data_IF_592992993303
#
_entry.id   IF_592992993303
#
_cell.length_a   1.000
_cell.length_b   1.000
_cell.length_c   1.000
_cell.angle_alpha   90.00
_cell.angle_beta   90.00
_cell.angle_gamma   90.00
#
_symmetry.space_group_name_H-M   'P 1'
#
loop_
_entity.id
_entity.type
_entity.pdbx_description
1 polymer ?
#
# COMPACT_ATOMS: atom_id res chain seq x y z
N UNK A 1 17.05 -10.67 1.26
CA UNK A 1 16.59 -10.67 -0.43
C UNK A 1 15.58 -11.77 -0.74
N UNK A 2 15.27 -12.72 -0.37
CA UNK A 2 14.18 -13.61 -0.70
C UNK A 2 12.81 -13.20 -0.41
N UNK A 3 12.90 -12.64 0.42
CA UNK A 3 11.42 -12.05 0.95
C UNK A 3 10.74 -10.57 -0.07
N UNK A 4 11.64 -9.99 -0.49
CA UNK A 4 11.80 -9.29 -1.43
C UNK A 4 11.33 -9.34 -3.11
N UNK A 5 11.94 -11.06 -3.52
CA UNK A 5 11.22 -11.44 -4.55
C UNK A 5 10.38 -12.16 -4.82
N UNK A 6 10.16 -12.67 -3.70
CA UNK A 6 8.57 -13.77 -3.68
C UNK A 6 7.99 -12.67 -3.15
N UNK A 7 8.17 -11.27 -3.11
CA UNK A 7 6.80 -10.29 -3.32
C UNK A 7 5.93 -9.68 -4.47
N UNK A 8 7.64 -9.56 -5.07
CA UNK A 8 7.65 -9.58 -7.01
C UNK A 8 7.13 -10.00 -7.61
N UNK A 9 7.93 -11.43 -7.01
CA UNK A 9 6.69 -12.42 -8.19
C UNK A 9 5.66 -12.68 -8.26
N UNK A 10 4.88 -12.64 -6.37
CA UNK A 10 3.38 -12.66 -6.41
C UNK A 10 2.25 -11.62 -6.91
N UNK A 11 3.04 -10.32 -7.21
CA UNK A 11 3.06 -9.25 -7.91
C UNK A 11 2.57 -9.64 -8.81
N UNK A 12 3.47 -9.76 -9.80
CA UNK A 12 3.36 -10.19 -11.21
C UNK A 12 2.09 -11.32 -11.64
N UNK A 13 2.23 -12.71 -10.11
CA UNK A 13 1.28 -13.37 -10.59
C UNK A 13 -0.15 -12.86 -10.65
N UNK A 14 -0.26 -11.47 -9.61
CA UNK A 14 -1.60 -11.23 -9.28
C UNK A 14 -2.42 -10.50 -10.71
N UNK A 15 -2.94 -11.25 -11.09
CA UNK A 15 -3.41 -11.37 -12.54
C UNK A 15 -4.88 -9.69 -12.13
N UNK A 16 -5.57 -9.88 -10.69
CA UNK A 16 -6.13 -8.83 -10.49
C UNK A 16 -5.71 -7.50 -10.28
N UNK A 17 -4.65 -7.20 -9.71
CA UNK A 17 -3.67 -6.06 -10.09
C UNK A 17 -3.17 -5.55 -10.87
N UNK A 18 -2.55 -6.43 -11.45
CA UNK A 18 -1.79 -5.86 -12.78
C UNK A 18 -2.61 -5.67 -13.72
N UNK A 19 -3.79 -6.56 -14.27
CA UNK A 19 -5.19 -6.23 -14.95
C UNK A 19 -5.72 -4.46 -14.68
N UNK A 20 -6.04 -3.93 -13.62
CA UNK A 20 -6.35 -2.48 -12.88
C UNK A 20 -5.30 -1.67 -13.30
N UNK A 21 -3.48 -2.21 -13.13
CA UNK A 21 -3.03 -0.72 -13.52
C UNK A 21 -2.40 -0.88 -15.02
N UNK A 22 -2.59 -1.77 -15.46
CA UNK A 22 -2.95 -2.19 -16.90
C UNK A 22 -3.91 -0.82 -17.77
N UNK A 23 -5.27 -1.18 -17.06
CA UNK A 23 -6.24 -0.63 -17.24
C UNK A 23 -6.44 0.96 -17.49
N UNK A 24 -6.27 1.25 -15.71
CA UNK A 24 -6.02 2.46 -15.39
C UNK A 24 -5.06 3.52 -16.31
N UNK A 25 -3.34 2.90 -16.44
CA UNK A 25 -2.27 3.75 -17.27
C UNK A 25 -2.76 3.49 -19.27
N UNK A 26 -3.26 2.67 -19.44
CA UNK A 26 -3.75 3.22 -21.16
C UNK A 26 -5.00 3.65 -21.24
N UNK A 27 -5.85 3.67 -20.20
CA UNK A 27 -7.19 4.75 -19.91
C UNK A 27 -6.55 5.95 -20.16
N UNK A 28 -5.42 6.20 -19.49
CA UNK A 28 -4.91 7.79 -18.63
C UNK A 28 -3.63 7.69 -19.56
N UNK A 29 -2.97 7.25 -21.12
CA UNK A 29 -2.15 7.57 -21.88
C UNK A 29 -1.69 8.72 -22.11
N UNK A 30 -2.16 9.32 -22.51
CA UNK A 30 -2.66 10.73 -22.77
C UNK A 30 -1.55 11.77 -21.07
N UNK A 31 -1.55 11.12 -19.93
CA UNK A 31 -0.72 11.92 -18.95
C UNK A 31 0.49 11.28 -19.16
N UNK A 32 0.58 10.15 -19.70
CA UNK A 32 2.69 9.58 -19.98
C UNK A 32 2.93 10.08 -20.91
N UNK A 33 2.53 10.27 -22.08
CA UNK A 33 2.93 10.47 -23.50
C UNK A 33 3.97 11.72 -23.17
N UNK A 34 5.08 11.55 -23.38
CA UNK A 34 6.27 12.55 -24.25
C UNK A 34 6.41 12.67 -22.65
N UNK A 35 6.22 12.23 -21.94
CA UNK A 35 6.48 12.31 -20.24
C UNK A 35 7.95 11.75 -19.69
N UNK A 36 8.54 12.08 -18.79
CA UNK A 36 9.71 11.34 -18.12
C UNK A 36 9.12 10.93 -16.64
N UNK A 37 9.05 9.33 -16.57
CA UNK A 37 9.11 8.98 -15.48
C UNK A 37 9.71 8.17 -14.24
N UNK A 38 9.67 8.60 -13.25
CA UNK A 38 10.63 7.91 -11.93
C UNK A 38 9.77 6.66 -11.84
N UNK A 39 9.27 5.57 -11.80
CA UNK A 39 9.05 4.44 -10.54
C UNK A 39 10.61 4.21 -9.70
N UNK A 40 9.55 4.62 -8.46
CA UNK A 40 10.70 4.56 -6.80
C UNK A 40 9.86 2.71 -6.38
N UNK A 41 10.95 2.06 -6.39
CA UNK A 41 10.56 0.83 -5.69
C UNK A 41 10.50 -0.47 -6.97
N UNK A 42 10.78 0.13 -8.26
CA UNK A 42 10.88 -0.90 -9.26
C UNK A 42 10.80 -2.42 -8.70
N UNK A 43 9.77 -2.97 -8.58
CA UNK A 43 9.92 -4.59 -7.80
C UNK A 43 9.81 -5.51 -9.03
N UNK A 44 8.63 -5.26 -10.19
CA UNK A 44 8.41 -6.11 -10.17
C UNK A 44 9.08 -5.41 -11.57
N UNK A 45 9.07 -4.32 -12.03
CA UNK A 45 8.69 -4.22 -13.04
C UNK A 45 7.65 -3.36 -13.82
N UNK A 46 6.51 -3.84 -13.43
CA UNK A 46 5.06 -3.87 -14.16
C UNK A 46 4.93 -2.04 -14.49
N UNK A 47 4.94 -1.49 -13.44
CA UNK A 47 4.54 0.12 -13.93
C UNK A 47 5.62 0.60 -15.00
N UNK A 48 7.15 0.23 -14.55
CA UNK A 48 7.63 1.36 -15.71
C UNK A 48 7.33 0.60 -17.26
N UNK A 49 7.01 -0.67 -17.10
CA UNK A 49 7.01 -1.64 -18.10
C UNK A 49 5.41 -0.42 -19.25
N UNK A 50 4.51 -0.60 -18.14
CA UNK A 50 3.59 0.02 -18.21
C UNK A 50 3.74 1.62 -18.52
N UNK A 51 4.08 2.10 -18.33
CA UNK A 51 5.13 3.35 -18.62
C UNK A 51 5.53 3.68 -19.69
N UNK A 52 6.25 2.70 -20.15
CA UNK A 52 6.70 2.84 -21.89
C UNK A 52 5.83 2.74 -22.90
N UNK A 53 4.81 1.98 -22.19
CA UNK A 53 3.91 1.05 -23.75
C UNK A 53 2.93 2.54 -23.34
N UNK A 54 2.33 3.51 -22.43
CA UNK A 54 1.45 4.41 -22.58
C UNK A 54 2.26 5.74 -22.80
N UNK A 55 3.55 5.75 -23.59
CA UNK A 55 4.55 6.70 -24.59
C UNK A 55 5.40 7.49 -23.87
N UNK A 56 5.65 7.29 -22.32
CA UNK A 56 6.74 7.79 -21.88
C UNK A 56 8.20 7.92 -22.84
N UNK A 57 8.70 8.70 -22.56
CA UNK A 57 9.78 9.38 -23.50
C UNK A 57 11.43 8.73 -22.79
N UNK A 58 11.29 8.77 -21.46
CA UNK A 58 12.23 8.00 -20.68
C UNK A 58 11.46 7.52 -19.43
N UNK A 59 11.83 6.49 -19.14
CA UNK A 59 11.78 5.75 -17.43
C UNK A 59 12.90 5.54 -16.69
N UNK A 60 13.10 6.41 -15.41
CA UNK A 60 14.32 5.48 -14.23
C UNK A 60 13.63 5.10 -13.18
N UNK A 61 13.67 4.02 -13.10
CA UNK A 61 13.45 2.85 -12.20
C UNK A 61 14.33 2.48 -10.62
N UNK A 62 14.47 2.91 -9.66
CA UNK A 62 15.26 3.11 -8.63
C UNK A 62 14.44 1.52 -8.22
N UNK A 63 15.37 0.62 -7.51
CA UNK A 63 14.63 -0.17 -6.96
C UNK A 63 15.81 -1.83 -6.89
N UNK A 64 15.23 -2.96 -7.27
CA UNK A 64 15.74 -4.10 -6.98
C UNK A 64 16.64 -4.16 -8.59
N UNK A 65 17.73 -4.80 -8.41
CA UNK A 65 18.56 -4.96 -9.85
C UNK A 65 18.49 -6.12 -10.36
N UNK A 66 17.76 -7.17 -10.06
CA UNK A 66 17.23 -8.15 -10.51
C UNK A 66 15.71 -7.75 -11.38
N UNK A 67 14.84 -7.23 -11.20
CA UNK A 67 14.05 -6.32 -11.22
C UNK A 67 14.50 -5.60 -12.53
N UNK A 68 15.11 -5.01 -12.61
CA UNK A 68 15.42 -3.87 -13.38
C UNK A 68 16.39 -4.90 -14.62
N UNK A 69 17.06 -5.93 -14.48
CA UNK A 69 17.32 -6.98 -15.36
C UNK A 69 16.41 -7.85 -16.04
N UNK A 70 15.09 -7.86 -15.76
CA UNK A 70 13.96 -8.47 -16.20
C UNK A 70 13.05 -7.72 -17.19
N UNK A 71 13.20 -5.82 -16.63
CA UNK A 71 12.45 -5.46 -17.58
C UNK A 71 13.09 -4.51 -18.76
N UNK A 72 14.68 -4.64 -18.51
CA UNK A 72 15.71 -4.29 -19.54
C UNK A 72 15.64 -5.29 -20.99
N UNK A 73 15.53 -7.00 -20.15
CA UNK A 73 14.90 -7.94 -21.34
C UNK A 73 13.75 -7.98 -21.99
N UNK A 74 12.66 -7.75 -21.15
CA UNK A 74 11.51 -7.64 -21.94
C UNK A 74 11.18 -6.68 -22.85
N UNK A 75 12.13 -5.13 -22.49
CA UNK A 75 11.75 -4.12 -23.53
C UNK A 75 12.89 -4.41 -24.85
N UNK A 76 14.00 -5.12 -24.37
CA UNK A 76 15.43 -5.01 -25.37
C UNK A 76 15.01 -5.92 -26.55
N UNK A 77 13.84 -6.33 -26.86
CA UNK A 77 13.07 -7.10 -28.07
C UNK A 77 12.34 -6.08 -28.58
N UNK A 78 12.16 -4.42 -28.36
CA UNK A 78 11.88 -3.65 -28.94
C UNK A 78 12.62 -1.86 -29.58
N UNK A 79 11.66 -1.22 -29.96
CA UNK A 79 12.49 -0.30 -30.09
C UNK A 79 12.75 1.02 -28.51
N UNK A 80 12.12 0.10 -27.59
CA UNK A 80 11.96 1.39 -26.21
C UNK A 80 13.03 1.05 -25.34
N UNK A 81 14.36 0.12 -25.95
CA UNK A 81 15.05 -0.36 -25.09
C UNK A 81 16.13 0.43 -24.13
N UNK A 82 16.00 2.04 -25.30
CA UNK A 82 16.54 3.34 -25.02
C UNK A 82 15.93 4.06 -23.67
N UNK A 83 14.32 4.01 -23.43
CA UNK A 83 13.49 4.86 -22.71
C UNK A 83 13.82 3.86 -21.06
N UNK A 84 14.07 3.02 -21.14
CA UNK A 84 14.16 2.28 -19.40
C UNK A 84 15.63 2.58 -19.47
N UNK A 85 15.94 3.11 -17.94
CA UNK A 85 17.27 3.69 -17.41
C UNK A 85 16.94 2.93 -15.45
N UNK A 86 17.82 1.63 -15.29
CA UNK A 86 17.57 1.45 -14.14
C UNK A 86 18.80 2.05 -13.44
N UNK A 87 18.77 2.85 -12.03
CA UNK A 87 19.20 3.49 -11.20
C UNK A 87 19.76 2.44 -9.97
N UNK A 88 20.90 2.51 -9.74
CA UNK A 88 21.06 1.77 -8.90
C UNK A 88 21.39 2.89 -7.70
N UNK A 89 21.23 2.16 -5.90
CA UNK A 89 21.78 2.89 -5.18
C UNK A 89 20.23 3.02 -3.73
N UNK A 90 20.89 4.02 -3.03
CA UNK A 90 19.83 4.42 -1.61
C UNK A 90 19.41 6.07 -2.72
N UNK A 91 17.84 5.87 -2.74
CA UNK A 91 16.72 7.43 -3.45
C UNK A 91 17.92 8.22 -2.54
N UNK A 92 18.00 8.54 -1.37
CA UNK A 92 18.64 9.46 -0.65
C UNK A 92 19.76 10.31 -1.58
N UNK A 93 20.86 9.57 -2.00
CA UNK A 93 22.18 9.12 -2.42
C UNK A 93 21.76 9.26 -3.89
N UNK A 94 20.87 8.98 -4.50
CA UNK A 94 20.40 9.22 -6.15
C UNK A 94 20.91 10.65 -6.93
N UNK A 95 21.03 10.76 -7.98
CA UNK A 95 21.16 11.75 -8.98
C UNK A 95 20.54 11.58 -10.03
N UNK A 96 19.72 12.18 -10.59
CA UNK A 96 18.85 11.96 -11.74
C UNK A 96 19.92 11.95 -12.68
N UNK A 97 20.24 10.82 -13.89
CA UNK A 97 20.94 10.63 -15.14
C UNK A 97 20.99 12.02 -15.64
N UNK A 98 22.06 12.63 -16.72
CA UNK A 98 21.95 13.34 -17.58
C UNK A 98 21.68 15.22 -17.64
N UNK A 99 22.54 14.82 -16.05
CA UNK A 99 21.88 16.64 -15.72
C UNK A 99 20.32 16.76 -15.28
N UNK A 100 19.55 16.22 -15.17
CA UNK A 100 18.16 16.07 -15.47
C UNK A 100 18.16 16.50 -13.59
N UNK A 101 17.09 17.30 -13.42
CA UNK A 101 16.58 18.02 -11.99
C UNK A 101 14.85 17.64 -11.63
N UNK A 102 14.27 17.05 -12.67
CA UNK A 102 12.85 16.89 -12.74
C UNK A 102 12.83 15.95 -13.33
N UNK A 103 11.25 15.22 -13.20
CA UNK A 103 10.53 14.19 -13.70
C UNK A 103 9.29 14.83 -13.77
N UNK A 104 8.68 14.48 -14.60
CA UNK A 104 7.14 14.62 -14.93
C UNK A 104 6.24 13.73 -13.96
N UNK A 105 6.84 12.44 -13.75
CA UNK A 105 5.47 11.77 -13.26
C UNK A 105 6.44 10.23 -12.25
N UNK A 106 5.92 10.17 -10.92
CA UNK A 106 6.36 9.18 -10.15
C UNK A 106 5.46 8.30 -10.23
N UNK A 107 5.81 7.19 -10.24
CA UNK A 107 5.06 5.83 -10.13
C UNK A 107 5.69 4.55 -9.52
N UNK A 108 4.62 4.51 -8.60
CA UNK A 108 5.34 3.61 -7.42
C UNK A 108 4.36 2.27 -6.44
N UNK A 109 4.90 1.35 -6.02
CA UNK A 109 3.73 0.60 -5.36
C UNK A 109 4.25 0.18 -3.99
N UNK A 110 3.82 1.40 -3.59
CA UNK A 110 5.01 2.07 -2.37
C UNK A 110 3.77 1.41 -0.95
N UNK A 111 2.65 0.77 -1.12
CA UNK A 111 1.93 0.26 -0.11
C UNK A 111 2.79 -1.13 0.64
N UNK A 112 2.55 -1.10 1.62
CA UNK A 112 3.00 -2.37 2.52
C UNK A 112 1.90 -2.76 3.24
N UNK A 113 2.33 -3.72 4.33
CA UNK A 113 1.42 -4.10 5.29
C UNK A 113 0.92 -2.92 6.33
N UNK A 114 -0.86 -3.03 6.47
CA UNK A 114 -1.41 -2.12 7.11
C UNK A 114 -0.99 -0.74 6.53
N UNK A 115 -0.78 -0.76 4.93
CA UNK A 115 -0.77 0.96 4.40
C UNK A 115 0.68 0.85 4.55
N UNK A 116 1.45 0.75 5.88
CA UNK A 116 2.55 1.60 6.11
C UNK A 116 3.69 1.04 6.70
N UNK A 117 3.83 -0.56 7.03
CA UNK A 117 4.80 -1.14 7.50
C UNK A 117 5.55 -1.99 6.36
N UNK A 118 7.06 -1.60 6.12
CA UNK A 118 7.64 -2.05 4.90
C UNK A 118 7.27 -1.05 3.68
N UNK A 119 6.37 -0.11 3.94
CA UNK A 119 6.38 0.47 2.68
C UNK A 119 7.37 1.13 1.73
N UNK A 120 7.26 2.02 0.61
CA UNK A 120 8.00 2.84 0.35
C UNK A 120 7.18 4.32 -0.12
N UNK A 121 6.27 4.52 1.55
CA UNK A 121 6.03 6.05 1.59
C UNK A 121 7.16 6.78 1.58
N UNK A 122 7.82 6.99 2.59
CA UNK A 122 8.57 8.13 2.70
C UNK A 122 9.51 8.10 1.95
N UNK A 123 9.84 6.95 0.63
CA UNK A 123 10.85 7.52 -0.23
C UNK A 123 9.91 7.76 -1.35
N UNK A 124 8.89 7.85 -1.51
CA UNK A 124 8.05 8.35 -2.72
C UNK A 124 7.76 9.89 -2.08
N UNK A 125 7.58 10.30 -1.20
CA UNK A 125 7.15 12.13 -0.73
C UNK A 125 9.00 12.16 -0.73
N UNK A 126 10.50 11.85 -0.34
CA UNK A 126 11.29 12.15 -0.44
C UNK A 126 12.13 12.33 -2.00
N UNK A 127 11.35 11.47 -3.13
CA UNK A 127 11.35 11.49 -4.78
C UNK A 127 10.16 12.75 -5.29
N UNK A 128 9.03 12.84 -4.77
CA UNK A 128 8.22 13.85 -5.02
C UNK A 128 8.97 15.45 -4.78
N UNK A 129 9.48 15.24 -3.01
CA UNK A 129 10.12 16.82 -3.51
C UNK A 129 11.01 16.97 -3.96
N UNK A 130 12.14 16.41 -4.18
CA UNK A 130 13.04 16.76 -4.78
C UNK A 130 13.18 16.53 -5.84
N UNK A 131 12.08 15.73 -7.15
CA UNK A 131 12.10 15.79 -7.89
C UNK A 131 10.87 15.33 -8.68
N UNK A 132 10.09 15.53 -8.41
CA UNK A 132 8.75 15.80 -9.29
C UNK A 132 8.75 17.40 -9.78
N UNK A 133 7.82 17.74 -10.97
CA UNK A 133 7.90 18.93 -11.17
C UNK A 133 6.56 19.74 -10.56
N UNK A 134 6.37 21.11 -10.41
CA UNK A 134 5.35 21.37 -10.21
C UNK A 134 3.83 21.27 -11.15
N UNK A 135 2.64 20.28 -10.40
CA UNK A 135 2.09 19.99 -11.39
C UNK A 135 2.12 18.32 -11.95
N UNK A 136 3.54 18.14 -11.49
CA UNK A 136 3.82 16.37 -11.95
C UNK A 136 3.01 15.48 -10.87
N UNK A 137 2.84 14.53 -11.53
CA UNK A 137 1.84 13.23 -10.76
C UNK A 137 2.08 12.27 -10.62
N UNK A 138 1.57 11.83 -9.39
CA UNK A 138 2.00 10.56 -8.49
C UNK A 138 0.97 9.09 -8.86
N UNK A 139 1.23 7.89 -9.27
CA UNK A 139 0.55 7.29 -9.42
C UNK A 139 1.25 5.64 -8.36
N UNK A 140 0.02 5.10 -7.62
CA UNK A 140 -1.96 5.57 -7.53
C UNK A 140 -1.07 6.87 -6.40
N UNK A 141 -1.71 7.84 -6.57
CA UNK A 141 -1.73 8.84 -5.25
C UNK A 141 -2.43 8.80 -4.20
N UNK A 142 -3.53 8.06 -4.24
CA UNK A 142 -4.50 8.31 -2.85
C UNK A 142 -4.58 6.92 -2.15
N UNK A 143 -4.92 6.55 -1.02
CA UNK A 143 -4.93 5.57 -0.09
C UNK A 143 -5.91 5.67 1.03
N UNK A 144 -6.67 4.68 1.59
CA UNK A 144 -7.58 5.03 2.48
C UNK A 144 -7.17 3.76 3.41
N UNK A 145 -6.82 4.10 4.31
CA UNK A 145 -6.69 2.50 5.40
C UNK A 145 -8.42 2.40 6.46
N UNK A 146 -8.66 1.87 6.42
CA UNK A 146 -9.66 1.38 7.23
C UNK A 146 -9.65 0.11 8.23
N UNK A 147 -10.19 0.27 9.74
CA UNK A 147 -10.51 -0.62 10.26
C UNK A 147 -11.75 -1.20 10.52
N UNK A 148 -11.76 -2.56 11.06
CA UNK A 148 -13.18 -3.14 11.14
C UNK A 148 -12.99 -4.45 11.94
N UNK A 149 -13.85 -4.51 13.02
CA UNK A 149 -13.79 -5.94 14.33
C UNK A 149 -14.47 -7.20 13.51
N UNK A 150 -13.48 -8.01 13.87
CA UNK A 150 -14.05 -9.47 13.65
C UNK A 150 -13.91 -10.32 14.65
N UNK A 151 -14.89 -11.19 13.71
CA UNK A 151 -14.50 -12.85 15.05
C UNK A 151 -14.18 -13.75 14.32
N UNK A 152 -12.71 -14.32 14.38
CA UNK A 152 -12.12 -14.91 13.65
C UNK A 152 -11.23 -15.39 15.04
N UNK A 153 -11.30 -16.34 15.78
CA UNK A 153 -10.15 -16.98 16.58
C UNK A 153 -8.96 -17.73 16.03
N UNK A 154 -7.84 -17.32 16.40
CA UNK A 154 -6.88 -18.90 16.18
C UNK A 154 -6.70 -19.29 17.36
N UNK A 155 -7.40 -20.64 17.79
CA UNK A 155 -7.04 -21.47 18.98
C UNK A 155 -5.68 -21.84 18.68
N UNK A 156 -4.96 -21.96 18.06
CA UNK A 156 -3.92 -22.09 18.35
C UNK A 156 -2.24 -21.19 19.16
N UNK A 157 -2.69 -20.10 19.14
CA UNK A 157 -1.59 -19.22 19.77
C UNK A 157 -2.02 -18.43 21.49
N UNK A 158 -2.06 -19.74 22.56
CA UNK A 158 -1.52 -19.44 23.57
C UNK A 158 -0.98 -19.45 24.29
N UNK A 159 0.29 -18.62 23.52
CA UNK A 159 1.66 -18.37 23.98
C UNK A 159 1.53 -16.87 24.63
N UNK A 160 1.29 -17.46 26.20
CA UNK A 160 1.15 -16.07 27.55
C UNK A 160 2.64 -15.33 27.04
N UNK A 161 3.59 -15.69 26.27
CA UNK A 161 5.09 -14.57 26.56
C UNK A 161 4.77 -13.71 25.45
N UNK A 162 3.63 -13.90 24.43
CA UNK A 162 3.56 -13.14 23.04
C UNK A 162 2.71 -11.57 23.83
N UNK A 163 3.13 -10.79 22.79
CA UNK A 163 2.47 -9.30 23.35
C UNK A 163 1.06 -9.72 23.39
N UNK A 164 0.17 -8.66 24.10
CA UNK A 164 -1.55 -8.55 24.54
C UNK A 164 -1.92 -8.35 22.75
N UNK A 165 -1.27 -7.93 21.82
CA UNK A 165 -2.00 -7.72 20.71
C UNK A 165 -1.08 -8.93 19.40
N UNK A 166 -1.83 -9.76 19.11
CA UNK A 166 -1.16 -10.47 18.02
C UNK A 166 -0.84 -9.95 16.07
N UNK A 167 -0.09 -9.40 15.81
CA UNK A 167 -0.39 -9.23 14.73
C UNK A 167 0.09 -10.08 13.69
N UNK A 168 -0.65 -9.97 12.93
CA UNK A 168 -0.50 -11.74 11.62
C UNK A 168 -1.35 -10.97 10.31
N UNK A 169 -0.72 -11.18 8.76
CA UNK A 169 -1.20 -11.30 7.70
C UNK A 169 -2.14 -11.90 7.33
N UNK A 170 -3.64 -11.49 7.19
CA UNK A 170 -4.52 -13.24 6.98
C UNK A 170 -5.51 -12.72 5.92
N UNK A 171 -6.06 -13.23 5.70
CA UNK A 171 -7.32 -13.28 4.41
C UNK A 171 -8.54 -13.66 5.32
N UNK A 172 -9.08 -12.15 6.01
CA UNK A 172 -10.59 -12.30 6.40
C UNK A 172 -12.17 -12.76 5.81
N UNK A 173 -12.28 -13.66 5.87
CA UNK A 173 -13.95 -13.82 5.82
C UNK A 173 -14.14 -12.88 5.83
N UNK A 174 -15.46 -12.56 4.81
CA UNK A 174 -16.69 -11.57 5.04
C UNK A 174 -17.88 -12.32 6.27
N UNK A 175 -17.45 -13.85 6.26
CA UNK A 175 -18.87 -14.00 7.22
C UNK A 175 -18.39 -13.70 8.85
N UNK A 176 -16.98 -13.33 8.75
CA UNK A 176 -16.48 -13.08 10.01
C UNK A 176 -16.41 -11.65 10.70
N UNK A 177 -17.14 -10.74 9.63
CA UNK A 177 -17.35 -9.20 10.26
C UNK A 177 -18.24 -9.06 11.29
N UNK A 178 -17.89 -8.16 12.29
CA UNK A 178 -18.78 -7.69 13.24
C UNK A 178 -19.14 -6.56 13.30
N UNK A 179 -18.04 -5.37 12.62
CA UNK A 179 -18.82 -3.98 12.98
C UNK A 179 -18.79 -3.70 11.31
N UNK A 180 -19.75 -2.85 10.85
CA UNK A 180 -19.44 -0.98 10.22
C UNK A 180 -17.89 -1.22 10.10
N UNK A 181 -17.07 -0.94 9.11
CA UNK A 181 -16.08 -0.75 8.61
C UNK A 181 -15.89 0.73 8.94
N UNK A 182 -14.98 1.58 9.54
CA UNK A 182 -14.36 3.15 9.95
C UNK A 182 -13.19 3.36 8.97
N UNK A 183 -12.73 4.44 8.58
CA UNK A 183 -11.95 5.02 7.71
C UNK A 183 -11.00 5.88 8.74
N UNK A 184 -10.01 5.05 8.62
CA UNK A 184 -8.52 5.35 10.00
C UNK A 184 -7.74 6.52 9.65
N UNK A 185 -7.92 6.37 8.53
CA UNK A 185 -6.64 7.40 7.52
C UNK A 185 -6.69 7.77 5.86
N UNK A 186 -7.38 9.09 5.28
CA UNK A 186 -7.00 9.00 4.01
C UNK A 186 -5.81 9.82 3.73
N UNK A 187 -5.15 9.37 2.59
CA UNK A 187 -4.14 9.88 2.27
C UNK A 187 -3.62 10.46 0.59
N UNK A 188 -3.26 11.54 0.41
CA UNK A 188 -3.07 11.68 -0.68
C UNK A 188 -1.93 12.21 -0.75
N UNK A 189 -0.61 11.28 -1.94
CA UNK A 189 0.98 11.42 -1.49
C UNK A 189 1.03 12.85 -2.40
N UNK A 190 0.03 13.54 -3.21
CA UNK A 190 0.64 14.93 -3.94
C UNK A 190 0.40 15.98 -2.41
N UNK A 191 0.09 15.77 -1.61
CA UNK A 191 0.19 16.88 -0.97
C UNK A 191 0.28 16.09 1.15
N UNK A 192 0.58 14.64 0.76
CA UNK A 192 1.36 14.39 2.35
C UNK A 192 2.32 15.09 2.94
N UNK A 193 2.67 15.14 4.34
CA UNK A 193 3.47 15.72 4.86
C UNK A 193 4.28 13.96 5.46
N UNK A 194 5.64 14.19 5.74
CA UNK A 194 6.32 13.39 6.36
C UNK A 194 5.64 13.06 7.73
N UNK A 195 4.82 12.44 7.57
CA UNK A 195 4.08 12.61 9.48
C UNK A 195 3.66 10.94 9.60
N UNK A 196 4.65 10.57 9.16
CA UNK A 196 4.30 9.04 9.93
C UNK A 196 4.97 8.51 10.95
N UNK A 197 5.81 8.76 11.44
CA UNK A 197 6.33 8.97 12.44
C UNK A 197 6.16 8.43 13.40
N UNK A 198 4.62 8.63 13.89
CA UNK A 198 3.46 8.72 14.72
C UNK A 198 2.37 8.97 13.92
N UNK A 199 1.71 7.97 13.85
CA UNK A 199 0.05 8.07 13.42
C UNK A 199 -1.29 7.43 14.36
N UNK A 200 -1.87 8.45 15.26
CA UNK A 200 -3.08 8.42 16.36
C UNK A 200 -4.30 8.44 15.98
N UNK A 201 -5.56 7.92 15.99
CA UNK A 201 -6.80 7.85 15.40
C UNK A 201 -7.50 7.07 16.46
N UNK A 202 -8.73 8.12 16.67
CA UNK A 202 -9.96 7.43 17.52
C UNK A 202 -10.53 7.13 16.74
N UNK A 203 -11.51 6.08 17.02
CA UNK A 203 -12.45 5.64 16.22
C UNK A 203 -13.66 4.82 16.51
N UNK A 204 -15.11 4.84 15.99
CA UNK A 204 -16.11 4.65 16.29
C UNK A 204 -16.51 3.28 15.34
N UNK A 205 -17.19 2.20 15.72
CA UNK A 205 -17.62 1.39 15.29
C UNK A 205 -19.06 0.54 15.28
N UNK A 206 -20.02 0.54 14.31
CA UNK A 206 -21.29 -0.11 14.95
C UNK A 206 -21.20 -1.42 14.52
N UNK A 207 -21.60 -2.08 15.80
CA UNK A 207 -21.86 -3.74 15.64
C UNK A 207 -22.66 -4.60 14.44
N UNK A 208 -22.44 -4.95 13.51
CA UNK A 208 -23.56 -5.45 12.40
C UNK A 208 -24.64 -6.57 13.00
N UNK A 209 -24.62 -7.19 13.89
CA UNK A 209 -24.80 -8.47 14.53
C UNK A 209 -24.54 -9.20 15.72
N UNK A 210 -24.90 -9.45 16.61
CA UNK A 210 -24.70 -10.43 18.04
C UNK A 210 -23.68 -11.14 17.86
N UNK A 211 -22.33 -11.34 18.84
CA UNK A 211 -21.64 -12.50 18.85
C UNK A 211 -20.05 -11.39 19.43
N UNK A 212 -19.22 -11.94 19.03
CA UNK A 212 -17.76 -11.76 20.10
C UNK A 212 -16.84 -10.76 19.00
N UNK A 213 -16.76 -9.68 19.45
CA UNK A 213 -15.17 -8.84 18.81
C UNK A 213 -13.71 -9.69 19.57
N UNK A 214 -13.14 -10.85 18.63
CA UNK A 214 -12.04 -10.94 18.77
C UNK A 214 -10.67 -10.68 18.50
N UNK A 215 -10.89 -9.17 17.22
CA UNK A 215 -9.66 -8.74 16.87
C UNK A 215 -10.30 -7.60 16.16
N UNK A 216 -9.60 -6.97 15.28
CA UNK A 216 -9.82 -5.96 14.14
C UNK A 216 -8.75 -5.91 13.37
N UNK A 217 -9.18 -6.37 12.10
CA UNK A 217 -8.31 -6.19 10.31
C UNK A 217 -8.18 -4.42 10.26
N UNK A 218 -7.04 -4.26 9.23
CA UNK A 218 -6.53 -3.13 9.15
C UNK A 218 -6.65 -3.68 7.40
N UNK A 219 -7.23 -2.68 6.83
CA UNK A 219 -7.17 -2.81 5.14
C UNK A 219 -7.32 -1.69 4.88
N UNK A 220 -6.83 -1.71 2.98
CA UNK A 220 -6.65 -0.31 2.85
C UNK A 220 -7.19 -0.51 1.05
N UNK A 221 -7.96 0.70 0.28
CA UNK A 221 -8.57 1.30 -0.85
C UNK A 221 -7.00 1.90 -1.18
N UNK A 222 -6.92 1.42 -2.51
CA UNK A 222 -5.97 2.43 -3.28
C UNK A 222 -6.75 3.01 -4.80
N UNK A 223 -6.41 4.25 -4.56
CA UNK A 223 -6.92 5.19 -5.92
C UNK A 223 -6.07 5.92 -6.62
N UNK A 224 -5.93 6.58 -7.80
CA UNK A 224 -5.89 7.20 -8.00
C UNK A 224 -6.18 8.40 -9.27
N UNK A 225 -5.81 9.70 -9.43
CA UNK A 225 -6.32 10.47 -10.15
C UNK A 225 -6.12 10.56 -11.90
N UNK A 226 -7.04 10.26 -12.40
CA UNK A 226 -7.47 10.19 -13.85
C UNK A 226 -6.91 11.83 -14.48
N UNK A 227 -7.23 11.33 -15.67
CA UNK A 227 -6.78 12.47 -17.02
C UNK A 227 -7.84 12.82 -16.89
N UNK A 228 -8.90 13.20 -16.06
CA UNK A 228 -10.18 14.15 -16.31
C UNK A 228 -10.06 14.67 -14.60
N UNK A 229 -8.95 15.03 -14.07
CA UNK A 229 -9.20 14.89 -12.59
C UNK A 229 -9.95 14.33 -11.44
N UNK A 230 -10.65 13.22 -11.95
CA UNK A 230 -11.33 12.50 -11.24
C UNK A 230 -10.38 11.71 -10.34
N UNK A 231 -11.10 11.31 -8.78
CA UNK A 231 -10.50 10.20 -8.03
C UNK A 231 -11.19 8.85 -8.86
N UNK A 232 -10.16 7.90 -9.11
CA UNK A 232 -11.04 6.29 -9.50
C UNK A 232 -10.21 5.55 -8.28
N UNK A 233 -11.15 4.77 -7.56
CA UNK A 233 -11.05 3.49 -6.91
C UNK A 233 -10.22 2.37 -8.05
N UNK A 234 -8.98 2.11 -7.57
CA UNK A 234 -8.23 1.18 -8.64
C UNK A 234 -8.76 -0.36 -7.85
N UNK A 235 -8.34 -0.53 -6.70
CA UNK A 235 -8.57 -1.85 -5.40
C UNK A 235 -8.55 -1.59 -4.26
N UNK A 236 -9.21 -2.61 -3.57
CA UNK A 236 -8.87 -3.10 -1.90
C UNK A 236 -8.97 -4.29 -2.09
N UNK A 237 -8.15 -4.22 -0.60
CA UNK A 237 -7.77 -5.45 -0.10
C UNK A 237 -8.82 -6.00 1.11
N UNK A 238 -9.68 -5.04 1.02
CA UNK A 238 -10.76 -5.44 1.95
C UNK A 238 -11.56 -6.74 1.85
N UNK A 239 -12.43 -7.28 3.05
CA UNK A 239 -12.77 -8.32 2.63
C UNK A 239 -14.15 -8.65 1.95
N UNK A 240 -14.31 -7.99 0.73
CA UNK A 240 -15.40 -7.97 0.30
C UNK A 240 -15.15 -7.66 -1.39
N UNK A 241 -13.73 -7.74 -1.29
CA UNK A 241 -12.69 -7.61 -2.56
C UNK A 241 -12.01 -9.11 -2.93
N UNK A 242 -11.99 -9.08 -4.16
CA UNK A 242 -11.59 -10.10 -4.65
C UNK A 242 -9.80 -10.42 -4.10
N UNK A 243 -9.39 -11.44 -3.33
CA UNK A 243 -8.23 -11.45 -3.19
C UNK A 243 -7.01 -10.98 -3.95
N UNK A 244 -6.22 -10.22 -3.22
CA UNK A 244 -4.83 -10.17 -3.88
C UNK A 244 -3.98 -10.88 -3.78
N UNK A 245 -2.23 -10.57 -4.06
CA UNK A 245 -1.52 -10.71 -3.04
C UNK A 245 -0.74 -9.93 -2.18
N UNK A 246 -1.47 -8.77 -1.74
CA UNK A 246 -1.32 -8.55 -0.17
C UNK A 246 -2.53 -8.74 0.40
N UNK A 247 -2.30 -9.24 1.43
CA UNK A 247 -3.17 -9.85 2.81
C UNK A 247 -3.88 -8.33 3.67
N UNK A 248 -4.87 -8.72 4.47
CA UNK A 248 -5.35 -7.41 5.80
C UNK A 248 -4.26 -7.53 6.78
N UNK A 249 -4.18 -6.80 7.79
CA UNK A 249 -3.07 -6.88 8.55
C UNK A 249 -4.23 -7.09 9.81
N UNK A 250 -4.36 -8.21 10.45
CA UNK A 250 -4.93 -8.47 11.70
C UNK A 250 -4.72 -8.42 12.78
N UNK A 251 -5.11 -7.32 13.92
CA UNK A 251 -4.60 -7.35 15.68
C UNK A 251 -5.57 -8.36 15.93
N UNK A 252 -5.08 -9.51 16.25
CA UNK A 252 -5.98 -10.24 17.60
C UNK A 252 -5.70 -9.85 18.72
N UNK A 253 -7.23 -9.61 19.47
CA UNK A 253 -7.47 -9.62 21.55
C UNK A 253 -6.88 -11.27 21.40
N UNK A 254 -5.55 -10.99 22.90
CA UNK A 254 -5.31 -12.41 23.22
C UNK A 254 -6.65 -12.86 24.59
N UNK A 255 -7.22 -11.97 25.19
CA UNK A 255 -7.91 -12.34 26.39
C UNK A 255 -9.04 -12.11 26.25
N UNK A 256 -9.49 -11.06 25.94
CA UNK A 256 -10.86 -10.47 25.85
C UNK A 256 -11.39 -10.93 24.58
N UNK A 257 -12.38 -11.21 24.24
CA UNK A 257 -13.03 -11.02 23.09
C UNK A 257 -14.47 -10.39 24.13
N UNK A 258 -14.78 -9.26 23.13
CA UNK A 258 -15.71 -8.34 23.72
C UNK A 258 -17.18 -8.91 22.93
N UNK A 259 -18.17 -9.02 23.51
CA UNK A 259 -19.14 -9.50 23.90
C UNK A 259 -19.97 -8.46 23.46
N UNK A 260 -20.81 -8.02 21.90
CA UNK A 260 -21.44 -7.39 21.38
C UNK A 260 -22.84 -7.41 21.08
N UNK A 261 -23.54 -6.71 20.98
CA UNK A 261 -25.28 -7.08 20.81
C UNK A 261 -25.17 -5.78 19.30
N UNK A 262 -26.18 -6.33 18.66
CA UNK A 262 -26.68 -5.67 17.13
C UNK A 262 -27.10 -4.27 17.27
N UNK A 263 -26.42 -3.27 16.77
CA UNK A 263 -25.99 -2.17 16.59
C UNK A 263 -25.65 -1.47 17.86
N UNK A 264 -24.92 -2.25 18.77
CA UNK A 264 -24.11 -1.59 20.07
C UNK A 264 -22.59 -0.62 19.02
N UNK A 265 -22.59 0.63 20.07
CA UNK A 265 -21.32 0.69 19.39
C UNK A 265 -19.93 0.95 20.58
N UNK A 266 -19.05 0.58 19.63
CA UNK A 266 -17.58 0.26 20.11
C UNK A 266 -16.77 1.27 19.34
N UNK A 267 -16.04 1.69 20.95
CA UNK A 267 -14.96 2.79 20.55
C UNK A 267 -13.84 2.29 20.70
N UNK A 268 -12.85 3.16 20.06
CA UNK A 268 -10.98 2.65 20.59
C UNK A 268 -10.38 3.61 19.57
N UNK A 269 -9.35 3.33 19.81
CA UNK A 269 -8.00 4.12 19.86
C UNK A 269 -7.16 2.96 19.04
N UNK A 270 -6.36 3.82 17.53
CA UNK A 270 -5.13 3.01 17.07
C UNK A 270 -4.60 3.67 16.88
N UNK A 271 -2.74 3.33 17.21
CA UNK A 271 -1.78 3.96 16.74
C UNK A 271 -0.65 3.36 16.08
N UNK A 272 -0.12 3.43 15.12
CA UNK A 272 0.98 3.40 14.65
C UNK A 272 2.00 3.85 14.72
N UNK A 273 3.68 3.46 15.44
CA UNK A 273 4.73 4.29 15.62
C UNK A 273 5.74 3.72 14.27
N UNK A 274 6.39 4.26 13.55
CA UNK A 274 7.55 3.68 13.45
C UNK A 274 8.73 3.18 14.90
N UNK A 275 8.97 2.03 14.49
CA UNK A 275 9.90 1.21 15.80
C UNK A 275 11.20 0.36 15.19
N UNK A 276 12.60 1.14 15.62
CA UNK A 276 13.58 0.41 15.57
C UNK A 276 13.51 -1.29 15.77
N UNK A 277 12.82 -1.52 16.57
CA UNK A 277 13.01 -2.88 17.21
C UNK A 277 12.01 -3.61 16.64
N UNK A 278 10.63 -2.79 16.13
CA UNK A 278 9.45 -3.28 15.62
C UNK A 278 10.03 -4.59 14.13
N UNK A 279 9.30 -5.73 14.04
CA UNK A 279 8.86 -6.40 12.94
C UNK A 279 8.52 -5.84 12.09
N UNK A 280 9.15 -5.44 10.66
CA UNK A 280 8.85 -4.71 10.12
C UNK A 280 8.71 -2.91 10.21
N UNK A 281 9.52 -2.56 11.31
CA UNK A 281 9.79 -1.36 11.33
C UNK A 281 8.35 -0.55 11.87
N UNK A 282 7.74 -0.96 12.15
CA UNK A 282 6.18 -0.04 12.63
C UNK A 282 5.87 -1.20 14.27
N UNK A 283 5.30 -0.28 14.74
CA UNK A 283 4.78 -1.32 16.32
C UNK A 283 3.19 -0.50 16.36
N UNK A 284 2.49 -1.47 16.52
CA UNK A 284 0.84 -1.02 16.37
C UNK A 284 0.13 -1.25 18.10
N UNK A 285 -0.69 0.26 18.53
CA UNK A 285 -1.44 -0.19 19.67
C UNK A 285 -2.61 0.03 19.00
N UNK A 286 -3.06 -0.92 20.10
CA UNK A 286 -5.28 -0.59 19.97
C UNK A 286 -5.71 -0.99 21.25
N UNK A 287 -6.48 0.21 21.61
CA UNK A 287 -7.52 -0.08 22.58
C UNK A 287 -9.03 -0.42 22.17
N UNK A 288 -9.93 -1.18 22.39
CA UNK A 288 -11.13 -1.46 21.77
C UNK A 288 -12.16 -1.13 23.30
N UNK A 289 -13.21 -0.48 23.44
CA UNK A 289 -14.24 -0.85 24.05
C UNK A 289 -15.59 -0.49 23.71
N UNK A 290 -16.76 -1.22 24.96
CA UNK A 290 -18.26 -0.95 24.79
C UNK A 290 -18.05 1.03 24.98
N UNK A 291 -19.04 1.39 23.85
CA UNK A 291 -20.01 2.74 24.60
C UNK A 291 -20.61 2.33 25.60
N UNK A 292 -20.97 3.32 26.66
CA UNK A 292 -22.26 3.09 28.11
C UNK A 292 -23.31 3.25 27.12
#
# INVERSE_FOLDING_TARGET
>A
MEDAWNMAESMLLDVLVSNVYNQFIHQNASLFKDKIVLDVGCRSGLLSILAVEAGAIKVFAVGNMQSAKCVTKVLAHGENAEIFEPLSGCISQLKLPCGLKKVDIIVSEWMGHALFADSLFCQVLYARDKWLTKGGQIFPNVANLYIQGISQSRHQIIDKSLPPILLMDDYVNRQSLMTEKYLLKSINLSSAKDEIEFFKADFKMKAVRNGKVSGCMLYFDICSTNAKGQLQKLFSIGPESPKTYMMQTVLYLKEDALEVVDQQLLFGRFSMAVGCFAPRGVEFSLGIWLGQ
#
